data_IF_403453943444
#
_entry.id   IF_403453943444
#
_cell.length_a   1.000
_cell.length_b   1.000
_cell.length_c   1.000
_cell.angle_alpha   90.00
_cell.angle_beta   90.00
_cell.angle_gamma   90.00
#
_symmetry.space_group_name_H-M   'P 1'
#
loop_
_entity.id
_entity.type
_entity.pdbx_description
1 polymer ?
#
# COMPACT_ATOMS: atom_id res chain seq x y z
N UNK A 1 -7.98 27.24 -10.62
CA UNK A 1 -7.99 25.89 -9.98
C UNK A 1 -6.74 25.91 -8.24
N UNK A 2 -7.78 26.04 -7.68
CA UNK A 2 -6.84 25.81 -6.37
C UNK A 2 -5.69 25.16 -6.39
N UNK A 3 -4.84 25.08 -6.00
CA UNK A 3 -2.91 23.88 -5.27
C UNK A 3 -4.26 23.25 -4.01
N UNK A 4 -3.97 21.93 -4.04
CA UNK A 4 -4.48 21.16 -2.50
C UNK A 4 -2.78 20.38 -2.69
N UNK A 5 -2.58 20.75 -1.05
CA UNK A 5 -1.70 19.71 -0.35
C UNK A 5 -2.00 18.88 -0.21
N UNK A 6 -0.92 17.77 -0.43
CA UNK A 6 -1.27 16.35 0.07
C UNK A 6 -1.93 16.15 1.10
N UNK A 7 -2.48 15.38 1.43
CA UNK A 7 -3.55 14.93 2.37
C UNK A 7 -2.36 13.97 3.63
N UNK A 8 -1.71 12.59 3.02
CA UNK A 8 -0.81 12.76 3.55
C UNK A 8 0.78 13.17 4.46
N UNK A 9 0.99 14.31 3.60
CA UNK A 9 2.18 14.91 3.53
C UNK A 9 1.84 16.04 4.88
N UNK A 10 0.50 16.66 4.95
CA UNK A 10 0.04 17.71 5.38
C UNK A 10 -0.19 16.80 6.94
N UNK A 11 -0.39 15.51 7.45
CA UNK A 11 -0.41 14.89 8.57
C UNK A 11 0.72 14.01 8.55
N UNK A 12 1.65 14.15 7.87
CA UNK A 12 2.75 13.35 8.62
C UNK A 12 3.66 13.97 9.75
N UNK A 13 4.09 13.51 10.62
CA UNK A 13 4.96 14.28 11.70
C UNK A 13 3.96 14.84 12.87
N UNK A 14 2.43 14.63 12.32
CA UNK A 14 1.50 15.33 13.36
C UNK A 14 0.46 14.16 14.09
N UNK A 15 -0.33 13.58 13.14
CA UNK A 15 -1.07 12.44 13.44
C UNK A 15 -0.57 11.21 12.78
N UNK A 16 0.25 11.02 11.53
CA UNK A 16 0.44 10.20 10.93
C UNK A 16 2.07 10.10 10.96
N UNK A 17 2.68 8.71 11.54
CA UNK A 17 3.61 8.39 11.54
C UNK A 17 4.83 8.49 10.46
N UNK A 18 6.03 8.92 10.23
CA UNK A 18 6.66 8.27 8.85
C UNK A 18 6.39 6.96 8.46
N UNK A 19 6.56 6.87 6.92
CA UNK A 19 6.40 5.55 6.36
C UNK A 19 8.24 4.74 6.15
N UNK A 20 8.99 5.58 5.88
CA UNK A 20 10.61 5.01 6.87
C UNK A 20 11.29 6.10 7.87
N UNK A 21 12.14 5.22 8.51
CA UNK A 21 12.62 5.23 10.03
C UNK A 21 13.83 5.40 9.81
N UNK A 22 14.90 6.37 9.16
CA UNK A 22 16.33 5.63 9.54
C UNK A 22 17.00 6.93 8.99
N UNK A 23 18.61 7.09 10.00
CA UNK A 23 18.97 8.22 9.68
C UNK A 23 20.51 7.44 8.87
N UNK A 24 20.95 8.81 7.55
CA UNK A 24 21.71 8.58 6.94
C UNK A 24 23.04 9.85 6.49
N UNK A 25 24.04 9.16 6.34
CA UNK A 25 24.95 10.69 6.17
C UNK A 25 24.47 11.51 4.66
N UNK A 26 25.02 12.09 4.26
CA UNK A 26 24.72 12.74 3.16
C UNK A 26 25.30 12.14 2.10
N UNK A 27 26.05 11.16 1.49
CA UNK A 27 26.23 10.16 0.96
C UNK A 27 25.49 9.16 0.76
N UNK A 28 25.22 8.89 1.99
CA UNK A 28 24.69 7.02 1.61
C UNK A 28 23.00 7.35 1.51
N UNK A 29 22.43 8.60 1.87
CA UNK A 29 21.43 9.28 1.73
C UNK A 29 20.71 9.06 0.30
N UNK A 30 20.89 9.48 -0.40
CA UNK A 30 20.23 8.62 -2.15
C UNK A 30 20.19 7.23 -1.98
N UNK A 31 21.05 6.85 -2.08
CA UNK A 31 21.37 4.96 -1.85
C UNK A 31 20.29 4.95 -1.13
N UNK A 32 19.82 4.78 0.00
CA UNK A 32 19.15 4.63 1.00
C UNK A 32 17.79 4.84 0.36
N UNK A 33 17.20 6.14 -0.19
CA UNK A 33 16.05 6.22 -0.64
C UNK A 33 15.49 6.01 -2.24
N UNK A 34 16.66 5.07 -2.74
CA UNK A 34 16.56 4.50 -4.22
C UNK A 34 15.87 3.17 -3.77
N UNK A 35 16.73 2.73 -2.39
CA UNK A 35 16.63 1.03 -2.71
C UNK A 35 14.90 0.71 -1.54
N UNK A 36 15.15 2.07 -0.47
CA UNK A 36 13.10 2.21 -0.27
C UNK A 36 12.43 2.10 -1.63
N UNK A 37 12.51 2.57 -2.46
CA UNK A 37 11.40 2.79 -3.29
C UNK A 37 11.51 1.38 -3.86
N UNK A 38 12.46 0.90 -4.39
CA UNK A 38 12.65 -0.07 -5.41
C UNK A 38 12.23 -1.42 -4.39
N UNK A 39 12.21 -1.59 -3.29
CA UNK A 39 11.28 -2.69 -1.99
C UNK A 39 10.02 -2.06 -1.77
N UNK A 40 9.32 -0.82 -2.02
CA UNK A 40 7.79 -0.45 -2.19
C UNK A 40 7.40 -1.12 -3.77
N UNK A 41 8.23 -0.73 -5.14
CA UNK A 41 7.96 -0.62 -5.89
C UNK A 41 7.58 -2.39 -6.03
N UNK A 42 8.56 -3.28 -5.56
CA UNK A 42 8.25 -4.91 -5.52
C UNK A 42 7.16 -5.51 -4.67
N UNK A 43 7.02 -4.75 -3.38
CA UNK A 43 6.31 -5.52 -2.84
C UNK A 43 4.59 -5.14 -3.55
N UNK A 44 4.46 -3.91 -3.84
CA UNK A 44 3.45 -3.38 -4.99
C UNK A 44 2.81 -4.11 -5.92
N UNK A 45 4.11 -4.58 -6.70
CA UNK A 45 3.92 -5.34 -7.98
C UNK A 45 3.82 -6.61 -7.25
N UNK A 46 4.00 -7.05 -6.72
CA UNK A 46 4.06 -8.78 -6.10
C UNK A 46 2.58 -9.03 -5.65
N UNK A 47 2.52 -8.12 -4.72
CA UNK A 47 0.75 -8.34 -3.59
C UNK A 47 -0.36 -7.75 -4.15
N UNK A 48 0.20 -6.13 -4.69
CA UNK A 48 -1.12 -5.53 -5.32
C UNK A 48 -1.98 -5.93 -6.75
N UNK A 49 -0.84 -5.69 -7.85
CA UNK A 49 -0.73 -6.14 -9.15
C UNK A 49 -1.21 -7.33 -9.57
N UNK A 50 -0.42 -8.31 -9.07
CA UNK A 50 -0.38 -9.42 -9.52
C UNK A 50 -1.94 -10.16 -9.33
N UNK A 51 -1.71 -11.35 -10.03
CA UNK A 51 -3.38 -11.97 -9.76
C UNK A 51 -3.56 -12.55 -7.66
N UNK A 52 -2.78 -13.08 -6.96
CA UNK A 52 -3.13 -12.79 -5.66
C UNK A 52 -2.47 -11.57 -4.74
N UNK A 53 -4.21 -10.60 -4.93
CA UNK A 53 -4.04 -9.55 -4.42
C UNK A 53 -4.13 -9.65 -2.85
N UNK A 54 -3.08 -9.65 -1.95
CA UNK A 54 -2.89 -9.52 -0.64
C UNK A 54 -3.90 -7.70 0.54
N UNK A 55 -3.64 -7.43 -0.76
CA UNK A 55 -4.49 -5.90 -0.19
C UNK A 55 -3.39 -5.00 0.58
N UNK A 56 -1.82 -5.37 0.28
CA UNK A 56 -0.91 -4.33 0.91
C UNK A 56 -1.54 -2.75 1.08
N UNK A 57 -1.72 -1.91 1.99
CA UNK A 57 -2.19 -1.01 2.20
C UNK A 57 -1.03 0.08 2.16
N UNK A 58 -0.05 -0.39 3.48
CA UNK A 58 1.03 0.55 3.75
C UNK A 58 2.33 -0.69 3.96
N UNK A 59 3.44 -0.22 3.32
CA UNK A 59 4.59 -0.49 3.85
C UNK A 59 5.53 0.18 4.46
N UNK A 60 6.01 -0.18 6.18
CA UNK A 60 7.01 0.68 6.74
C UNK A 60 8.43 -0.07 6.92
N UNK A 61 9.70 0.75 6.48
CA UNK A 61 11.09 0.70 6.24
C UNK A 61 11.66 1.21 7.71
N UNK A 62 11.91 0.53 8.56
CA UNK A 62 12.74 1.01 9.64
C UNK A 62 14.06 0.43 9.22
N UNK A 63 15.09 1.23 9.57
CA UNK A 63 16.43 0.92 9.13
C UNK A 63 17.39 0.83 9.82
N UNK A 64 18.22 -0.20 10.92
CA UNK A 64 19.27 0.20 11.95
C UNK A 64 20.44 -0.41 10.90
N UNK A 65 21.49 -0.38 12.00
CA UNK A 65 23.11 -0.51 11.16
C UNK A 65 23.57 -1.69 10.44
N UNK A 66 22.46 -3.17 11.08
CA UNK A 66 22.91 -4.25 10.84
C UNK A 66 21.83 -4.75 9.65
N UNK A 67 20.41 -4.42 9.77
CA UNK A 67 18.98 -4.80 9.26
C UNK A 67 18.33 -3.99 9.02
N UNK A 68 17.63 -4.22 7.54
CA UNK A 68 16.26 -3.49 7.39
C UNK A 68 15.11 -4.18 7.82
N UNK A 69 14.12 -3.41 8.43
CA UNK A 69 13.01 -4.74 8.81
C UNK A 69 11.90 -2.92 8.08
N UNK A 70 10.78 -4.56 7.53
CA UNK A 70 9.16 -4.43 6.25
C UNK A 70 8.84 -4.52 7.29
N UNK A 71 7.41 -3.75 7.85
CA UNK A 71 6.35 -3.98 8.38
C UNK A 71 5.01 -4.13 7.00
N UNK A 72 4.40 -4.97 6.52
CA UNK A 72 3.84 -4.94 5.59
C UNK A 72 2.08 -4.50 5.99
N UNK A 73 1.61 -3.81 6.32
CA UNK A 73 0.19 -3.68 6.68
C UNK A 73 -0.74 -4.24 5.40
N UNK A 74 -1.33 -5.44 5.60
CA UNK A 74 -2.20 -6.25 4.40
C UNK A 74 -3.50 -6.76 5.17
N UNK A 75 -4.50 -6.36 4.36
CA UNK A 75 -6.21 -7.17 4.56
C UNK A 75 -6.07 -8.09 4.69
N UNK A 76 -4.98 -8.60 3.93
CA UNK A 76 -5.01 -10.38 3.68
C UNK A 76 -3.87 -10.78 3.96
N UNK A 77 -3.16 -11.26 5.59
CA UNK A 77 -2.01 -11.39 5.61
C UNK A 77 -1.76 -12.89 5.45
N UNK A 78 -2.43 -13.82 5.54
CA UNK A 78 -2.62 -15.50 5.28
C UNK A 78 -1.79 -15.42 3.81
N UNK A 79 -2.49 -14.48 2.56
CA UNK A 79 -1.62 -14.68 1.17
C UNK A 79 -0.24 -14.34 1.48
N UNK A 80 0.15 -13.32 2.16
CA UNK A 80 2.00 -12.81 2.35
C UNK A 80 2.71 -14.12 2.96
N UNK A 81 1.82 -14.63 4.17
CA UNK A 81 2.69 -15.60 4.63
C UNK A 81 2.90 -16.77 4.35
N UNK A 82 1.61 -17.33 3.46
CA UNK A 82 1.52 -18.60 2.59
C UNK A 82 1.69 -19.63 3.16
N UNK A 83 1.16 -20.97 3.34
CA UNK A 83 1.29 -22.06 3.66
C UNK A 83 2.80 -22.38 4.39
N UNK A 84 2.48 -22.92 5.88
CA UNK A 84 3.47 -22.96 6.32
C UNK A 84 4.39 -21.19 6.76
N UNK A 85 4.50 -20.74 6.09
CA UNK A 85 5.33 -19.71 6.45
C UNK A 85 6.05 -19.45 4.86
N UNK A 86 6.03 -20.10 4.07
CA UNK A 86 6.95 -20.48 2.97
C UNK A 86 7.06 -19.01 2.16
N UNK A 87 5.66 -18.31 1.93
CA UNK A 87 5.84 -16.99 1.08
C UNK A 87 6.54 -15.87 1.46
N UNK A 88 6.66 -15.57 2.88
CA UNK A 88 7.63 -14.70 3.59
C UNK A 88 8.96 -14.80 3.26
N UNK A 89 9.36 -16.01 3.33
CA UNK A 89 10.91 -16.53 3.48
C UNK A 89 11.14 -16.44 2.04
N UNK A 90 10.36 -16.66 0.90
CA UNK A 90 11.16 -16.41 -0.47
C UNK A 90 10.82 -14.78 -0.50
N UNK A 91 9.94 -13.87 -0.04
CA UNK A 91 9.88 -12.79 0.05
C UNK A 91 11.33 -11.93 0.49
N UNK A 92 11.43 -12.48 1.74
CA UNK A 92 12.86 -12.44 2.32
C UNK A 92 14.20 -12.37 1.65
N UNK A 93 14.45 -13.56 0.99
CA UNK A 93 15.23 -13.75 0.14
C UNK A 93 15.60 -13.23 -1.21
N UNK A 94 14.33 -12.97 -1.62
CA UNK A 94 14.15 -11.68 -2.85
C UNK A 94 14.58 -10.27 -2.48
N UNK A 95 14.41 -10.03 -1.14
CA UNK A 95 14.64 -8.78 -0.79
C UNK A 95 16.12 -8.43 -0.59
N UNK A 96 16.58 -9.81 0.40
CA UNK A 96 18.10 -9.40 0.39
C UNK A 96 18.48 -9.76 -0.79
N UNK A 97 18.60 -10.43 -1.89
CA UNK A 97 19.00 -10.63 -2.80
C UNK A 97 19.28 -9.02 -3.73
N UNK A 98 18.31 -8.25 -3.30
CA UNK A 98 18.00 -6.99 -4.18
C UNK A 98 18.84 -6.11 -3.36
N UNK A 99 18.63 -5.91 -2.14
CA UNK A 99 19.26 -4.95 -1.35
C UNK A 99 20.78 -5.29 -0.80
N UNK A 100 21.58 -6.23 -0.37
CA UNK A 100 22.25 -7.20 -0.31
C UNK A 100 22.28 -6.83 1.48
N UNK A 101 21.40 -6.86 2.10
CA UNK A 101 21.37 -6.47 3.62
C UNK A 101 20.62 -7.19 4.08
N UNK A 102 21.04 -7.95 5.61
CA UNK A 102 19.74 -8.43 6.17
C UNK A 102 18.54 -7.83 6.28
N UNK A 103 17.43 -8.74 5.75
CA UNK A 103 15.97 -8.56 6.01
C UNK A 103 15.12 -9.23 7.09
N UNK A 104 14.25 -8.50 7.92
CA UNK A 104 13.24 -8.83 8.88
C UNK A 104 11.82 -8.71 7.97
N UNK A 105 11.05 -9.44 7.34
CA UNK A 105 9.91 -8.97 6.97
C UNK A 105 8.89 -9.05 8.70
N UNK A 106 7.88 -8.50 8.35
CA UNK A 106 6.89 -8.21 9.53
C UNK A 106 4.91 -8.02 9.00
N UNK A 107 4.53 -8.63 9.59
CA UNK A 107 3.08 -8.64 8.60
C UNK A 107 2.23 -8.37 9.93
N UNK A 108 1.46 -7.01 9.23
CA UNK A 108 0.14 -6.83 10.34
C UNK A 108 -0.99 -6.36 9.85
N UNK A 109 -1.99 -7.04 10.21
CA UNK A 109 -3.19 -7.66 9.84
C UNK A 109 -4.06 -6.24 9.96
N UNK A 110 -4.61 -5.71 8.97
CA UNK A 110 -6.37 -4.66 8.71
C UNK A 110 -7.54 -5.04 9.40
N UNK A 111 -7.86 -5.18 10.49
CA UNK A 111 -8.38 -5.31 11.17
C UNK A 111 -9.81 -4.83 10.13
N UNK A 112 -10.28 -3.62 9.53
CA UNK A 112 -11.23 -2.98 9.24
C UNK A 112 -11.01 -2.22 8.09
N UNK A 113 -10.45 -3.09 6.59
CA UNK A 113 -10.19 -2.98 5.49
C UNK A 113 -11.08 -2.02 4.91
N UNK A 114 -12.12 -1.86 4.76
CA UNK A 114 -13.29 -1.01 4.26
C UNK A 114 -13.37 0.48 5.00
N UNK A 115 -12.36 0.69 5.97
CA UNK A 115 -11.93 1.96 6.24
C UNK A 115 -10.86 2.41 5.81
N UNK A 116 -10.12 1.60 5.41
CA UNK A 116 -8.79 1.89 4.95
C UNK A 116 -8.93 2.68 3.18
N UNK A 117 -8.68 4.02 2.86
CA UNK A 117 -8.85 4.38 1.67
C UNK A 117 -7.81 3.92 0.29
N UNK A 118 -7.21 3.57 0.77
CA UNK A 118 -6.31 3.27 -0.19
C UNK A 118 -6.43 1.63 -0.98
N UNK A 119 -6.94 0.85 0.08
CA UNK A 119 -7.97 -0.58 -0.57
C UNK A 119 -8.61 -0.27 -1.09
N UNK A 120 -9.97 0.49 -0.94
CA UNK A 120 -11.00 1.29 -1.26
C UNK A 120 -10.66 1.64 -2.95
N UNK A 121 -10.08 2.28 -3.01
CA UNK A 121 -9.52 2.99 -4.27
C UNK A 121 -8.71 1.70 -5.06
N UNK A 122 -8.13 0.81 -4.83
CA UNK A 122 -7.48 -0.31 -5.60
C UNK A 122 -9.02 -1.39 -5.72
N UNK A 123 -9.62 -1.66 -4.84
CA UNK A 123 -10.70 -2.71 -4.82
C UNK A 123 -11.26 -1.75 -6.10
N UNK A 124 -11.72 -0.72 -6.12
CA UNK A 124 -12.79 0.28 -7.62
C UNK A 124 -12.45 0.11 -8.27
N UNK A 125 -10.83 0.34 -8.46
CA UNK A 125 -9.92 0.51 -10.08
C UNK A 125 -9.99 -0.64 -10.70
N UNK A 126 -10.16 -2.30 -9.40
CA UNK A 126 -10.34 -3.52 -10.07
C UNK A 126 -11.66 -3.25 -10.48
N UNK A 127 -12.83 -3.32 -10.36
CA UNK A 127 -14.17 -3.40 -10.85
C UNK A 127 -13.95 -2.41 -11.91
N UNK A 128 -13.69 -1.10 -12.03
CA UNK A 128 -13.31 -0.69 -13.20
C UNK A 128 -12.78 -1.40 -14.29
N UNK A 129 -11.43 -1.69 -14.03
CA UNK A 129 -10.40 -2.69 -15.02
C UNK A 129 -11.95 -3.92 -15.61
N UNK A 130 -12.70 -4.32 -14.97
CA UNK A 130 -13.34 -5.55 -15.26
C UNK A 130 -14.78 -5.19 -16.03
N UNK A 131 -14.86 -3.39 -16.39
CA UNK A 131 -16.02 -2.57 -17.11
C UNK A 131 -17.15 -2.81 -16.60
N UNK A 132 -17.02 -2.75 -15.11
CA UNK A 132 -17.92 -2.76 -13.89
C UNK A 132 -18.61 -1.14 -14.16
N UNK A 133 -19.83 -1.04 -14.03
CA UNK A 133 -20.66 0.04 -14.10
C UNK A 133 -20.12 1.23 -12.78
N UNK A 134 -19.29 2.19 -12.98
CA UNK A 134 -18.68 3.15 -12.33
C UNK A 134 -19.46 3.69 -11.45
N UNK A 135 -21.00 3.86 -11.27
CA UNK A 135 -21.72 4.67 -10.66
C UNK A 135 -22.26 3.81 -9.78
N UNK A 136 -22.43 2.55 -10.13
CA UNK A 136 -22.75 1.70 -9.22
C UNK A 136 -22.04 1.14 -8.22
N UNK A 137 -20.87 0.92 -8.80
CA UNK A 137 -19.62 0.76 -8.32
C UNK A 137 -19.19 1.83 -7.27
N UNK A 138 -19.14 2.99 -7.30
CA UNK A 138 -18.77 4.10 -5.99
C UNK A 138 -19.56 3.97 -5.13
N UNK A 139 -21.07 4.04 -5.71
CA UNK A 139 -21.79 3.65 -4.33
C UNK A 139 -22.11 2.51 -3.53
N UNK A 140 -21.80 1.52 -4.27
CA UNK A 140 -21.26 0.27 -3.43
C UNK A 140 -20.21 0.88 -2.51
N UNK A 141 -19.47 1.12 -2.68
CA UNK A 141 -18.07 1.25 -1.95
C UNK A 141 -18.41 2.69 -0.91
N UNK A 142 -19.20 3.67 -1.41
CA UNK A 142 -19.60 4.63 -0.23
C UNK A 142 -20.69 3.77 1.07
N UNK A 143 -21.42 2.85 0.45
CA UNK A 143 -21.96 2.66 1.44
C UNK A 143 -21.77 1.64 2.19
N UNK A 144 -20.71 0.98 2.08
CA UNK A 144 -19.41 -0.21 2.79
C UNK A 144 -18.95 0.51 3.74
N UNK A 145 -18.09 1.19 3.30
CA UNK A 145 -17.02 2.49 4.38
C UNK A 145 -18.17 3.35 5.25
N UNK A 146 -19.37 3.44 5.06
CA UNK A 146 -20.41 4.14 5.74
C UNK A 146 -20.64 3.35 6.89
N UNK A 147 -21.28 1.89 6.24
CA UNK A 147 -21.58 0.57 7.14
C UNK A 147 -20.40 0.12 7.99
N UNK A 148 -19.42 0.45 8.12
CA UNK A 148 -17.99 -0.02 8.07
C UNK A 148 -17.31 0.95 9.79
N UNK A 149 -18.87 2.55 9.45
CA UNK A 149 -18.50 3.44 10.71
C UNK A 149 -17.48 4.86 10.25
N UNK A 150 -17.46 4.71 9.18
CA UNK A 150 -16.84 5.89 8.59
C UNK A 150 -17.83 7.01 8.54
N UNK A 151 -17.06 8.46 9.05
CA UNK A 151 -17.68 9.79 9.45
C UNK A 151 -17.89 10.54 8.35
N UNK A 152 -17.73 10.07 6.76
CA UNK A 152 -17.81 10.53 6.42
C UNK A 152 -17.12 9.67 4.41
N UNK A 153 -17.01 9.49 3.47
CA UNK A 153 -16.80 9.01 2.37
C UNK A 153 -16.55 9.80 1.23
N UNK A 154 -15.63 10.07 0.41
CA UNK A 154 -15.78 10.77 -0.92
C UNK A 154 -14.78 10.13 -1.58
N UNK A 155 -15.34 9.91 -2.90
CA UNK A 155 -14.97 9.17 -3.87
C UNK A 155 -15.05 9.83 -5.34
N UNK A 156 -13.84 9.82 -5.87
CA UNK A 156 -14.14 10.80 -6.94
C UNK A 156 -13.11 9.94 -8.52
N UNK A 157 -13.84 9.79 -9.55
CA UNK A 157 -13.07 8.82 -10.44
C UNK A 157 -12.79 10.19 -11.90
N UNK A 158 -12.06 9.96 -12.37
CA UNK A 158 -11.83 10.63 -13.58
C UNK A 158 -11.94 9.54 -14.38
N UNK A 159 -11.50 10.29 -16.26
CA UNK A 159 -11.42 9.71 -17.24
C UNK A 159 -12.37 9.28 -18.10
N UNK A 160 -12.19 8.55 -19.15
CA UNK A 160 -13.41 7.81 -20.30
C UNK A 160 -14.46 7.38 -19.94
N UNK A 161 -14.99 7.33 -18.90
CA UNK A 161 -15.80 6.22 -18.25
C UNK A 161 -17.25 5.74 -19.02
N UNK A 162 -17.30 4.86 -19.19
CA UNK A 162 -18.55 4.34 -19.99
C UNK A 162 -18.56 4.87 -21.17
N UNK A 163 -17.62 5.30 -22.29
CA UNK A 163 -17.43 5.76 -23.57
C UNK A 163 -17.70 7.45 -23.61
N UNK A 164 -17.83 7.74 -22.42
CA UNK A 164 -18.24 9.23 -22.73
C UNK A 164 -17.02 9.92 -23.06
N UNK A 165 -17.17 10.99 -23.76
CA UNK A 165 -15.50 11.92 -23.82
C UNK A 165 -15.70 13.22 -22.39
N UNK A 166 -14.78 13.45 -22.05
CA UNK A 166 -14.02 14.60 -21.42
C UNK A 166 -14.01 15.77 -21.54
#
# INVERSE_FOLDING_TARGET
MGQKTSPTGFRTGITLGWQSTWFASKADYGNFLIEDQKIRAYVDKKYNRQMTKAGVAKTEIVRTRNEVKITLHSARPGMIIGPRGGEIDILREELEKMTGRKISVNVIEIKEPDLNAFLIAEALAEQLGKRASFRRTMKLYCEAAMAAGAKGVKIMCGGRLAGAEI
#
